data_IF_170779785067
#
_entry.id   IF_170779785067
#
_cell.length_a   1.000
_cell.length_b   1.000
_cell.length_c   1.000
_cell.angle_alpha   90.00
_cell.angle_beta   90.00
_cell.angle_gamma   90.00
#
_symmetry.space_group_name_H-M   'P 1'
#
loop_
_entity.id
_entity.type
_entity.pdbx_description
1 polymer ?
#
# COMPACT_ATOMS: atom_id res chain seq x y z
N UNK A 1 32.11 -24.03 8.36
CA UNK A 1 32.52 -22.65 7.41
C UNK A 1 32.00 -22.64 6.74
N UNK A 2 31.26 -21.47 6.44
CA UNK A 2 29.83 -20.97 5.39
C UNK A 2 30.69 -20.42 4.27
N UNK A 3 31.25 -20.78 3.06
CA UNK A 3 31.30 -20.39 2.25
C UNK A 3 30.49 -19.52 1.29
N UNK A 4 30.22 -18.47 1.10
CA UNK A 4 29.04 -17.53 0.62
C UNK A 4 29.31 -17.96 -1.12
N UNK A 5 28.61 -18.23 -2.10
CA UNK A 5 28.31 -17.78 -3.21
C UNK A 5 28.74 -16.39 -3.83
N UNK A 6 29.84 -16.26 -4.59
CA UNK A 6 30.26 -14.61 -4.05
C UNK A 6 29.39 -13.46 -4.78
N UNK A 7 28.32 -13.35 -5.36
CA UNK A 7 27.48 -12.62 -6.35
C UNK A 7 26.16 -11.95 -5.55
N UNK A 8 26.37 -11.44 -4.20
CA UNK A 8 25.15 -10.80 -3.35
C UNK A 8 26.29 -9.01 -3.39
N UNK A 9 26.30 -8.23 -4.09
CA UNK A 9 26.57 -6.80 -4.15
C UNK A 9 25.89 -6.27 -2.45
N UNK A 10 24.87 -6.80 -2.26
CA UNK A 10 24.42 -6.38 -0.54
C UNK A 10 23.42 -7.73 -0.21
N UNK A 11 23.09 -7.22 0.66
CA UNK A 11 22.69 -8.32 2.04
C UNK A 11 22.07 -7.79 2.81
N UNK A 12 20.59 -8.22 3.32
CA UNK A 12 19.58 -8.28 4.15
C UNK A 12 20.57 -8.10 5.92
N UNK A 13 20.36 -6.75 6.66
CA UNK A 13 20.72 -6.58 7.40
C UNK A 13 19.75 -6.42 8.60
N UNK A 14 18.36 -6.27 8.11
CA UNK A 14 16.93 -5.88 8.73
C UNK A 14 16.20 -6.25 8.06
N UNK A 15 15.06 -7.35 9.10
CA UNK A 15 13.75 -7.55 8.28
C UNK A 15 12.78 -6.65 8.97
N UNK A 16 11.57 -7.08 7.78
CA UNK A 16 10.34 -6.05 8.05
C UNK A 16 9.95 -6.90 8.96
N UNK A 17 8.91 -6.32 10.42
CA UNK A 17 8.52 -7.18 11.69
C UNK A 17 8.00 -8.11 11.66
N UNK A 18 7.26 -8.47 10.21
CA UNK A 18 6.43 -9.90 10.53
C UNK A 18 7.49 -11.13 10.00
N UNK A 19 9.03 -11.04 9.30
CA UNK A 19 9.64 -11.63 8.96
C UNK A 19 10.59 -12.03 10.08
N UNK A 20 11.07 -13.44 10.46
CA UNK A 20 11.70 -13.87 11.35
C UNK A 20 13.04 -14.43 10.63
N UNK A 21 14.44 -14.15 11.17
CA UNK A 21 14.98 -14.57 10.30
C UNK A 21 15.49 -16.12 11.15
N UNK A 22 15.97 -16.71 10.26
CA UNK A 22 16.23 -18.35 10.20
C UNK A 22 17.77 -19.00 9.55
N UNK A 23 18.64 -18.37 8.92
CA UNK A 23 20.05 -18.52 8.86
C UNK A 23 20.83 -17.25 8.49
N UNK A 24 21.79 -17.10 9.70
CA UNK A 24 22.77 -16.15 9.13
C UNK A 24 24.22 -16.54 8.72
N UNK A 25 24.99 -15.40 8.24
CA UNK A 25 26.14 -15.59 7.82
C UNK A 25 27.37 -15.30 8.88
N UNK A 26 28.51 -15.93 8.64
CA UNK A 26 29.50 -15.51 9.85
C UNK A 26 29.61 -13.99 10.16
N UNK A 27 29.27 -13.34 9.05
CA UNK A 27 29.44 -11.89 9.10
C UNK A 27 28.01 -11.19 9.34
N UNK A 28 26.94 -12.47 9.75
CA UNK A 28 26.24 -11.62 10.76
C UNK A 28 24.96 -11.23 9.68
N UNK A 29 25.36 -10.72 8.58
CA UNK A 29 24.14 -11.39 7.26
C UNK A 29 22.75 -12.17 7.44
N UNK A 30 21.77 -11.98 7.24
CA UNK A 30 20.62 -12.38 7.09
C UNK A 30 20.70 -13.72 5.89
N UNK A 31 20.28 -14.59 5.74
CA UNK A 31 20.79 -15.49 4.75
C UNK A 31 19.45 -15.93 4.16
N UNK A 32 18.65 -16.24 5.44
CA UNK A 32 17.25 -16.71 4.76
C UNK A 32 16.01 -16.41 6.24
N UNK A 33 14.92 -16.09 5.87
CA UNK A 33 13.70 -15.69 6.34
C UNK A 33 12.71 -16.91 5.88
N UNK A 34 11.51 -16.40 7.08
CA UNK A 34 10.10 -16.55 7.13
C UNK A 34 9.26 -15.85 7.50
N UNK A 35 7.70 -15.93 6.74
CA UNK A 35 6.58 -15.38 7.64
C UNK A 35 6.09 -16.21 8.88
N UNK A 36 6.16 -16.22 9.98
CA UNK A 36 5.78 -17.38 11.03
C UNK A 36 4.12 -17.49 10.73
N UNK A 37 3.20 -16.16 10.13
CA UNK A 37 2.05 -16.33 10.31
C UNK A 37 1.42 -16.72 8.90
N UNK A 38 2.44 -16.72 7.68
CA UNK A 38 2.11 -17.30 6.64
C UNK A 38 3.00 -18.40 5.53
N UNK A 39 3.66 -19.43 6.91
CA UNK A 39 4.47 -20.55 6.23
C UNK A 39 4.07 -21.63 7.42
N UNK A 40 3.35 -22.55 6.69
CA UNK A 40 2.99 -23.74 6.89
C UNK A 40 2.77 -24.59 6.16
N UNK A 41 3.67 -25.46 5.61
CA UNK A 41 3.90 -26.35 4.73
C UNK A 41 2.80 -27.31 4.11
N UNK A 42 1.95 -27.64 5.80
CA UNK A 42 1.04 -28.67 5.59
C UNK A 42 -0.22 -27.87 5.41
N UNK A 43 -0.58 -26.82 5.39
CA UNK A 43 -2.18 -25.90 4.97
C UNK A 43 -1.60 -25.24 3.52
N UNK A 44 -1.04 -25.57 2.72
CA UNK A 44 -0.41 -24.93 1.65
C UNK A 44 -0.11 -23.59 1.66
N UNK A 45 0.62 -23.22 2.70
CA UNK A 45 1.10 -21.46 3.04
C UNK A 45 2.72 -21.74 3.02
N UNK A 46 3.21 -20.71 2.17
CA UNK A 46 4.61 -21.14 2.26
C UNK A 46 5.46 -19.96 1.59
N UNK A 47 5.71 -18.96 2.60
CA UNK A 47 6.78 -17.62 2.52
C UNK A 47 7.39 -17.49 3.08
N UNK A 48 8.89 -17.81 1.59
CA UNK A 48 10.34 -18.58 2.51
C UNK A 48 11.10 -17.30 1.93
N UNK A 49 11.76 -16.84 2.48
CA UNK A 49 13.09 -16.44 1.69
C UNK A 49 14.56 -16.43 1.78
N UNK A 50 15.42 -16.99 0.90
CA UNK A 50 16.60 -17.21 1.02
C UNK A 50 17.61 -16.31 0.23
N UNK A 51 18.87 -15.61 0.96
CA UNK A 51 19.77 -14.85 -0.16
C UNK A 51 20.56 -15.82 -0.92
N UNK A 52 20.98 -17.04 -0.14
CA UNK A 52 22.22 -17.91 -1.63
C UNK A 52 20.94 -18.58 -2.02
N UNK A 53 21.60 -19.03 -2.99
CA UNK A 53 20.72 -19.73 -4.40
C UNK A 53 21.48 -21.28 -4.25
N UNK A 54 20.43 -22.19 -3.85
CA UNK A 54 20.33 -23.55 -3.42
C UNK A 54 20.44 -24.40 -4.42
N UNK A 55 19.61 -23.68 -5.61
CA UNK A 55 20.10 -24.14 -7.10
C UNK A 55 21.02 -24.17 -7.72
N UNK A 56 22.49 -23.69 -7.38
CA UNK A 56 23.75 -23.27 -7.45
C UNK A 56 24.68 -24.35 -7.15
N UNK A 57 24.10 -24.98 -5.73
CA UNK A 57 24.89 -25.83 -4.86
C UNK A 57 24.67 -27.14 -5.17
N UNK A 58 23.78 -27.48 -6.23
CA UNK A 58 23.37 -28.97 -6.88
C UNK A 58 24.63 -29.08 -7.85
N UNK A 59 24.69 -30.60 -7.87
CA UNK A 59 26.03 -30.74 -8.50
C UNK A 59 25.53 -31.47 -10.26
N UNK A 60 26.19 -30.91 -11.20
CA UNK A 60 25.25 -31.29 -12.61
C UNK A 60 24.79 -32.53 -12.73
N UNK A 61 26.10 -33.25 -12.21
CA UNK A 61 25.52 -35.09 -12.62
C UNK A 61 25.12 -35.83 -11.47
N UNK A 62 24.95 -35.28 -9.92
CA UNK A 62 24.22 -35.73 -8.89
C UNK A 62 22.48 -35.18 -8.41
N UNK A 63 22.37 -35.52 -7.19
CA UNK A 63 21.01 -35.02 -7.30
C UNK A 63 21.73 -34.81 -5.74
N UNK A 64 23.36 -34.19 -5.59
CA UNK A 64 23.72 -34.39 -4.15
C UNK A 64 23.62 -32.89 -4.35
N UNK A 65 23.66 -32.02 -2.72
CA UNK A 65 24.58 -30.75 -2.97
C UNK A 65 25.43 -30.67 -1.78
N UNK A 66 25.59 -29.48 -1.85
CA UNK A 66 27.16 -28.85 -1.30
C UNK A 66 26.62 -28.97 0.01
N UNK A 67 25.21 -28.72 -0.10
CA UNK A 67 24.87 -28.68 1.50
C UNK A 67 23.96 -29.05 1.85
N UNK A 68 23.87 -30.53 2.80
CA UNK A 68 22.10 -31.00 3.67
C UNK A 68 21.08 -30.60 3.67
N UNK A 69 21.32 -28.88 3.79
CA UNK A 69 20.06 -28.31 4.18
C UNK A 69 18.75 -27.87 2.90
N UNK A 70 20.00 -27.95 1.85
CA UNK A 70 19.50 -27.31 0.50
C UNK A 70 18.11 -27.68 -0.29
N UNK A 71 17.96 -29.23 -0.27
CA UNK A 71 17.11 -30.09 -0.47
C UNK A 71 15.75 -29.65 0.40
N UNK A 72 16.01 -29.41 1.69
CA UNK A 72 14.73 -29.29 2.69
C UNK A 72 13.57 -28.23 2.01
N UNK A 73 14.87 -26.99 1.20
CA UNK A 73 13.67 -26.14 1.11
C UNK A 73 12.85 -26.35 0.02
N UNK A 74 13.35 -26.88 -1.21
CA UNK A 74 12.61 -27.46 -2.14
C UNK A 74 11.42 -28.85 -1.53
N UNK A 75 11.86 -29.17 -0.65
CA UNK A 75 10.53 -30.24 -0.14
C UNK A 75 9.88 -29.80 0.50
N UNK A 76 10.14 -28.77 1.33
CA UNK A 76 8.89 -28.42 2.06
C UNK A 76 8.04 -27.06 1.25
N UNK A 77 8.82 -26.50 -0.28
CA UNK A 77 8.20 -25.87 -0.94
C UNK A 77 7.19 -26.94 -1.53
N UNK A 78 7.54 -28.09 -2.57
CA UNK A 78 6.83 -28.83 -2.85
C UNK A 78 5.92 -29.36 -1.94
N UNK A 79 5.60 -29.80 -0.78
CA UNK A 79 4.68 -30.17 0.21
C UNK A 79 3.94 -29.13 0.05
N UNK A 80 4.48 -27.78 0.74
CA UNK A 80 3.15 -26.67 0.69
C UNK A 80 2.35 -26.65 -0.63
N UNK A 81 2.80 -26.93 -2.06
CA UNK A 81 2.02 -26.63 -3.53
C UNK A 81 1.10 -27.69 -3.53
N UNK A 82 2.07 -29.29 -2.78
CA UNK A 82 0.45 -29.78 -2.82
C UNK A 82 -0.23 -29.92 -2.10
N UNK A 83 -0.47 -29.65 -0.94
CA UNK A 83 -1.33 -29.58 0.47
C UNK A 83 -2.24 -28.04 -0.77
N UNK A 84 -1.56 -27.29 -0.93
CA UNK A 84 -2.50 -25.56 -1.57
C UNK A 84 -2.94 -26.32 -2.68
N UNK A 85 -2.16 -27.23 -3.57
CA UNK A 85 -3.46 -27.94 -4.98
C UNK A 85 -4.99 -28.71 -4.13
N UNK A 86 -4.10 -29.42 -3.40
CA UNK A 86 -5.52 -30.78 -2.52
C UNK A 86 -6.13 -29.48 -1.84
N UNK A 87 -6.01 -28.48 -0.94
CA UNK A 87 -6.99 -27.89 -0.32
C UNK A 87 -8.05 -26.75 -1.67
N UNK A 88 -6.79 -26.39 -2.81
CA UNK A 88 -7.86 -25.81 -4.03
C UNK A 88 -8.84 -27.30 -4.66
N UNK A 89 -9.01 -27.98 -4.74
CA UNK A 89 -9.54 -29.46 -5.54
C UNK A 89 -10.49 -29.46 -4.67
N UNK A 90 -10.14 -29.63 -3.02
CA UNK A 90 -11.53 -29.95 -2.40
C UNK A 90 -12.08 -28.36 -2.00
N UNK A 91 -12.15 -27.58 -2.40
CA UNK A 91 -12.54 -26.31 -2.87
C UNK A 91 -13.30 -26.23 -3.82
N UNK A 92 -13.15 -26.27 -4.86
CA UNK A 92 -13.22 -26.37 -6.06
C UNK A 92 -14.78 -27.39 -6.25
N UNK A 93 -14.78 -28.54 -5.45
CA UNK A 93 -16.22 -29.02 -5.35
C UNK A 93 -17.57 -28.07 -4.22
N UNK A 94 -16.85 -26.38 -3.65
CA UNK A 94 -17.74 -25.69 -2.67
C UNK A 94 -17.74 -24.38 -2.93
N UNK A 95 -16.63 -23.94 -3.65
CA UNK A 95 -16.27 -22.23 -3.64
C UNK A 95 -17.11 -21.86 -4.67
N UNK A 96 -18.25 -20.72 -4.54
CA UNK A 96 -18.49 -19.79 -5.90
C UNK A 96 -17.21 -19.02 -6.00
N UNK A 97 -16.54 -19.17 -7.56
CA UNK A 97 -16.05 -18.07 -8.19
C UNK A 97 -16.49 -16.88 -8.10
N UNK A 98 -16.31 -15.96 -7.65
CA UNK A 98 -15.72 -14.17 -7.38
C UNK A 98 -15.97 -13.86 -5.89
N UNK A 99 -15.58 -13.41 -5.04
CA UNK A 99 -16.03 -12.33 -4.11
C UNK A 99 -17.61 -11.38 -4.51
N UNK A 100 -18.85 -12.06 -4.67
CA UNK A 100 -19.62 -11.37 -4.89
C UNK A 100 -19.36 -9.74 -5.05
N UNK A 101 -18.94 -9.72 -5.22
CA UNK A 101 -19.01 -7.34 -5.31
C UNK A 101 -20.56 -7.38 -5.50
N UNK A 102 -21.43 -6.43 -4.87
CA UNK A 102 -22.59 -6.02 -5.62
C UNK A 102 -22.78 -5.63 -6.90
N UNK A 103 -23.87 -5.74 -7.23
CA UNK A 103 -23.88 -4.66 -8.87
C UNK A 103 -22.95 -3.54 -9.06
N UNK A 104 -23.54 -2.59 -7.84
CA UNK A 104 -22.90 -1.58 -7.61
C UNK A 104 -21.40 -1.05 -7.86
N UNK A 105 -20.77 -2.54 -6.67
CA UNK A 105 -19.19 -2.29 -6.21
C UNK A 105 -18.27 -2.49 -7.63
N UNK A 106 -19.12 -3.61 -8.58
CA UNK A 106 -18.71 -4.51 -9.49
C UNK A 106 -18.38 -3.13 -10.99
N UNK A 107 -19.69 -2.63 -10.80
CA UNK A 107 -19.88 -1.33 -11.94
C UNK A 107 -18.89 -0.19 -11.91
N UNK A 108 -18.85 0.02 -10.18
CA UNK A 108 -17.80 1.25 -9.81
C UNK A 108 -16.30 0.50 -10.36
N UNK A 109 -16.00 -1.18 -10.03
CA UNK A 109 -14.41 -1.60 -10.77
C UNK A 109 -14.54 -1.16 -11.79
N UNK A 110 -15.72 -1.37 -12.94
CA UNK A 110 -15.47 -1.56 -14.58
C UNK A 110 -15.30 0.07 -14.48
N UNK A 111 -15.64 1.12 -13.99
CA UNK A 111 -15.29 2.52 -14.44
C UNK A 111 -14.10 2.87 -14.06
N UNK A 112 -13.45 2.60 -13.00
CA UNK A 112 -12.34 2.89 -12.49
C UNK A 112 -11.17 1.81 -13.91
N UNK A 113 -11.53 1.04 -14.04
CA UNK A 113 -10.34 0.14 -15.00
C UNK A 113 -10.58 0.99 -16.54
N UNK A 114 -11.66 1.47 -17.01
CA UNK A 114 -12.00 2.36 -18.16
C UNK A 114 -11.16 3.38 -18.00
N UNK A 115 -11.34 3.85 -16.86
CA UNK A 115 -10.28 5.39 -16.60
C UNK A 115 -9.16 5.25 -16.97
N UNK A 116 -8.15 4.67 -15.83
CA UNK A 116 -7.01 4.32 -16.50
C UNK A 116 -6.64 3.66 -17.58
N UNK A 117 -7.69 2.66 -18.36
CA UNK A 117 -7.08 2.30 -19.69
C UNK A 117 -7.19 3.35 -20.80
N UNK A 118 -8.19 4.42 -20.59
CA UNK A 118 -8.33 5.79 -21.21
C UNK A 118 -6.95 6.76 -20.89
N UNK A 119 -6.89 7.13 -19.66
CA UNK A 119 -5.59 7.61 -19.24
C UNK A 119 -4.21 7.08 -19.43
N UNK A 120 -4.14 5.75 -19.80
CA UNK A 120 -3.01 4.94 -20.69
C UNK A 120 -2.71 5.47 -21.81
N UNK A 121 -4.13 5.13 -22.72
CA UNK A 121 -4.14 5.40 -24.08
C UNK A 121 -3.59 6.79 -24.10
N UNK A 122 -3.93 7.77 -23.33
CA UNK A 122 -3.29 9.86 -23.53
C UNK A 122 -2.55 9.31 -23.89
N UNK A 123 -1.82 9.09 -22.51
CA UNK A 123 -0.39 8.97 -22.36
C UNK A 123 0.64 8.33 -23.82
N UNK A 124 0.48 6.76 -23.94
CA UNK A 124 1.46 6.61 -24.79
C UNK A 124 1.02 7.13 -26.26
N UNK A 125 -0.13 7.01 -26.72
CA UNK A 125 -0.68 7.72 -27.87
C UNK A 125 -0.30 9.29 -28.03
N UNK A 126 -0.04 10.14 -27.47
CA UNK A 126 0.17 11.83 -27.51
C UNK A 126 -0.67 12.25 -27.83
N UNK A 127 -1.75 11.34 -28.19
CA UNK A 127 -3.03 12.06 -28.69
C UNK A 127 -3.77 13.58 -27.74
N UNK A 128 -4.14 14.71 -28.35
CA UNK A 128 -4.71 16.16 -27.33
C UNK A 128 -5.88 15.21 -26.74
N UNK A 129 -6.35 15.60 -25.77
CA UNK A 129 -7.93 15.17 -25.03
C UNK A 129 -8.68 15.75 -25.67
N UNK A 130 -9.83 15.10 -25.84
CA UNK A 130 -11.23 14.97 -26.15
C UNK A 130 -12.10 15.79 -24.94
N UNK A 131 -12.74 16.86 -25.12
CA UNK A 131 -12.97 17.51 -23.64
C UNK A 131 -14.33 16.66 -22.97
N UNK A 132 -14.74 15.91 -24.28
CA UNK A 132 -15.89 14.63 -23.76
C UNK A 132 -15.90 13.78 -23.21
N UNK A 133 -14.40 13.43 -23.09
CA UNK A 133 -13.83 12.30 -22.58
C UNK A 133 -13.30 12.98 -20.85
N UNK A 134 -13.17 13.34 -20.65
CA UNK A 134 -12.79 14.45 -19.12
C UNK A 134 -13.47 13.32 -18.02
N UNK A 135 -14.91 13.42 -18.01
CA UNK A 135 -15.81 12.75 -17.31
C UNK A 135 -15.35 11.26 -17.38
N UNK A 136 -14.85 10.53 -18.19
CA UNK A 136 -14.70 9.24 -18.11
C UNK A 136 -13.22 8.86 -17.23
N UNK A 137 -12.53 10.11 -16.92
CA UNK A 137 -11.66 10.09 -16.52
C UNK A 137 -11.73 10.34 -14.88
N UNK A 138 -12.42 11.28 -14.84
CA UNK A 138 -12.88 11.57 -13.23
C UNK A 138 -12.77 10.49 -12.38
N UNK A 139 -13.34 9.03 -12.51
CA UNK A 139 -13.19 7.88 -11.43
C UNK A 139 -12.48 7.22 -11.33
N UNK A 140 -11.30 7.40 -12.28
CA UNK A 140 -9.61 7.01 -12.16
C UNK A 140 -9.08 8.14 -11.22
N UNK A 141 -9.39 9.78 -11.35
CA UNK A 141 -8.36 10.50 -10.86
C UNK A 141 -9.22 10.24 -8.93
N UNK A 142 -10.46 10.60 -8.88
CA UNK A 142 -11.32 10.27 -7.51
C UNK A 142 -10.22 8.73 -6.97
N UNK A 143 -10.17 7.96 -7.64
CA UNK A 143 -9.76 6.67 -7.12
C UNK A 143 -8.59 7.08 -6.96
N UNK A 144 -7.59 7.66 -7.43
CA UNK A 144 -6.06 8.29 -7.15
C UNK A 144 -6.00 8.68 -5.36
N UNK A 145 -7.32 9.97 -5.99
CA UNK A 145 -7.00 10.93 -4.46
C UNK A 145 -7.47 10.48 -3.34
N UNK A 146 -8.74 9.52 -3.35
CA UNK A 146 -8.92 8.75 -2.47
C UNK A 146 -8.37 7.63 -1.74
N UNK A 147 -7.13 7.02 -2.69
CA UNK A 147 -6.11 6.42 -2.55
C UNK A 147 -4.88 7.04 -1.84
N UNK A 148 -5.01 8.25 -1.77
CA UNK A 148 -3.75 9.45 -1.78
C UNK A 148 -2.85 9.26 -0.09
N UNK A 149 -4.62 9.17 0.92
CA UNK A 149 -4.52 8.77 2.12
C UNK A 149 -4.35 7.33 2.54
N UNK A 150 -3.60 6.58 2.33
CA UNK A 150 -3.46 5.29 3.75
C UNK A 150 -3.94 5.35 4.95
N UNK A 151 -4.49 5.08 5.32
CA UNK A 151 -5.44 5.01 6.56
C UNK A 151 -3.78 4.42 7.38
N UNK A 152 -3.53 4.28 8.81
CA UNK A 152 -2.58 4.33 9.72
C UNK A 152 -2.37 2.35 9.70
N UNK A 153 -3.44 2.20 9.94
CA UNK A 153 -3.54 0.38 9.20
C UNK A 153 -2.81 -0.13 8.41
N UNK A 154 -3.24 1.23 7.15
CA UNK A 154 -3.12 0.23 5.54
C UNK A 154 -1.45 0.18 5.59
N UNK A 155 -1.23 1.28 6.03
CA UNK A 155 0.41 1.91 6.24
C UNK A 155 0.74 0.48 7.12
N UNK A 156 0.26 0.61 8.39
CA UNK A 156 1.46 -0.97 9.14
C UNK A 156 1.27 -2.04 8.42
N UNK A 157 0.41 -2.07 8.12
CA UNK A 157 0.26 -3.41 7.08
C UNK A 157 0.84 -3.10 5.90
N UNK A 158 1.71 -2.32 5.10
CA UNK A 158 2.74 -2.12 3.81
C UNK A 158 3.58 -2.19 4.93
N UNK A 159 4.34 -1.64 5.84
CA UNK A 159 5.17 -1.58 6.49
C UNK A 159 5.79 -3.12 7.08
N UNK A 160 4.97 -3.56 7.81
CA UNK A 160 4.94 -4.78 8.08
C UNK A 160 5.62 -5.89 6.96
N UNK A 161 4.92 -5.77 5.64
CA UNK A 161 5.37 -6.53 4.15
C UNK A 161 6.83 -5.88 4.02
N UNK A 162 7.12 -4.99 4.57
CA UNK A 162 8.36 -4.82 3.77
C UNK A 162 8.39 -3.59 2.59
N UNK A 163 7.32 -3.12 2.70
CA UNK A 163 7.04 -2.01 1.43
C UNK A 163 7.90 -1.00 1.86
N UNK A 164 8.37 -0.22 0.89
CA UNK A 164 9.25 1.15 1.22
C UNK A 164 8.17 2.22 0.85
N UNK A 165 7.38 2.66 1.20
CA UNK A 165 6.22 4.10 0.92
C UNK A 165 7.10 5.25 1.14
N UNK A 166 7.62 5.82 0.07
CA UNK A 166 8.72 6.82 -0.04
C UNK A 166 7.22 8.06 0.78
N UNK A 167 8.20 8.91 1.54
CA UNK A 167 7.51 9.97 2.25
C UNK A 167 6.64 9.54 2.98
N UNK A 168 6.27 8.26 3.49
CA UNK A 168 5.62 8.08 4.47
C UNK A 168 5.73 8.87 6.03
N UNK A 169 7.01 8.90 6.32
CA UNK A 169 6.94 9.34 8.05
C UNK A 169 6.60 10.70 7.85
N UNK A 170 6.86 11.40 7.12
CA UNK A 170 6.28 13.03 7.32
C UNK A 170 4.92 13.39 7.06
N UNK A 171 3.91 12.76 6.26
CA UNK A 171 2.57 12.42 5.90
C UNK A 171 2.08 11.97 7.53
N UNK A 172 2.56 11.07 8.23
CA UNK A 172 2.03 10.68 9.62
C UNK A 172 2.39 11.54 10.45
N UNK A 173 3.54 12.44 10.17
CA UNK A 173 4.06 13.12 11.52
C UNK A 173 2.93 14.22 11.36
N UNK A 174 2.33 14.57 10.19
CA UNK A 174 1.58 15.94 9.70
C UNK A 174 -0.06 15.23 9.93
N UNK A 175 -0.32 14.26 9.90
CA UNK A 175 -1.59 13.35 10.68
C UNK A 175 -1.82 13.67 11.77
N UNK A 176 -0.90 12.99 12.80
CA UNK A 176 -0.93 12.68 14.02
C UNK A 176 -0.81 14.17 14.78
N UNK A 177 0.04 15.09 14.59
CA UNK A 177 -0.03 16.48 14.89
C UNK A 177 -1.42 16.80 14.68
N UNK A 178 -2.06 17.00 13.64
CA UNK A 178 -3.52 16.90 13.12
C UNK A 178 -4.69 16.83 14.40
N UNK A 179 -4.31 15.64 14.56
CA UNK A 179 -5.07 14.64 15.53
C UNK A 179 -4.66 15.12 17.32
N UNK A 180 -3.63 15.59 17.21
CA UNK A 180 -3.03 15.94 18.80
C UNK A 180 -4.03 17.28 18.68
N UNK A 181 -4.03 18.35 17.84
CA UNK A 181 -4.43 19.42 17.59
C UNK A 181 -5.73 19.25 18.01
N UNK A 182 -6.29 18.41 17.19
CA UNK A 182 -8.03 18.63 17.36
C UNK A 182 -8.58 17.99 18.40
N UNK A 183 -7.72 17.33 19.05
CA UNK A 183 -7.72 16.83 20.83
C UNK A 183 -7.69 17.73 21.63
N UNK A 184 -6.75 18.56 21.36
CA UNK A 184 -6.60 20.16 22.09
C UNK A 184 -7.47 21.25 22.08
N UNK A 185 -8.35 21.14 21.07
CA UNK A 185 -8.98 21.84 20.42
C UNK A 185 -10.37 21.71 21.21
N UNK A 186 -10.91 20.17 21.04
CA UNK A 186 -12.02 19.74 22.07
C UNK A 186 -11.87 19.49 23.10
N UNK A 187 -10.99 19.21 24.03
CA UNK A 187 -10.25 19.80 25.14
C UNK A 187 -10.73 20.89 26.09
N UNK A 188 -10.27 22.08 24.75
CA UNK A 188 -10.15 23.65 25.47
C UNK A 188 -11.80 23.95 25.15
N UNK A 189 -12.27 23.43 23.95
CA UNK A 189 -13.68 23.51 23.96
C UNK A 189 -14.83 22.96 24.93
N UNK A 190 -14.44 22.03 25.30
CA UNK A 190 -15.42 21.02 26.69
C UNK A 190 -14.86 21.67 27.91
N UNK A 191 -14.16 22.84 28.46
CA UNK A 191 -14.14 23.59 29.72
C UNK A 191 -14.46 24.96 28.94
N UNK A 192 -15.16 25.29 27.89
CA UNK A 192 -15.98 26.76 27.84
C UNK A 192 -17.03 26.75 28.36
N UNK A 193 -17.20 27.77 28.98
CA UNK A 193 -18.99 28.02 29.09
C UNK A 193 -19.87 28.01 27.64
N UNK A 194 -21.31 27.71 28.00
CA UNK A 194 -21.81 27.86 26.61
C UNK A 194 -22.21 29.22 26.23
N UNK A 195 -22.23 30.35 27.22
CA UNK A 195 -21.90 32.14 26.14
C UNK A 195 -20.51 32.23 25.54
N UNK A 196 -18.95 31.11 26.14
CA UNK A 196 -17.94 31.49 25.45
C UNK A 196 -17.96 30.88 24.11
N UNK A 197 -18.82 29.51 23.74
CA UNK A 197 -18.55 28.68 22.77
C UNK A 197 -19.75 29.69 21.96
N UNK A 198 -21.10 30.04 22.03
CA UNK A 198 -21.70 30.86 21.12
C UNK A 198 -21.19 31.99 20.77
N UNK A 199 -19.96 32.93 21.69
CA UNK A 199 -19.34 34.02 21.25
C UNK A 199 -18.13 33.33 19.76
N UNK A 200 -17.21 32.26 20.40
CA UNK A 200 -16.71 31.54 19.47
C UNK A 200 -16.99 31.03 17.64
N UNK A 201 -18.22 30.33 17.90
CA UNK A 201 -19.30 29.93 16.70
C UNK A 201 -19.24 31.36 15.99
N UNK A 202 -19.56 32.03 16.15
CA UNK A 202 -20.12 34.05 16.06
C UNK A 202 -19.13 34.52 15.60
N UNK A 203 -17.97 34.07 16.17
CA UNK A 203 -16.46 34.94 15.67
C UNK A 203 -15.90 34.17 14.66
N UNK A 204 -16.10 32.35 14.35
CA UNK A 204 -16.16 31.65 13.55
C UNK A 204 -16.71 31.81 12.33
N UNK A 205 -18.05 32.35 12.33
CA UNK A 205 -19.29 32.45 10.97
C UNK A 205 -18.78 34.11 10.51
N UNK A 206 -18.33 35.46 11.37
CA UNK A 206 -17.55 36.42 10.89
C UNK A 206 -16.28 36.26 10.08
N UNK A 207 -15.68 35.60 10.21
CA UNK A 207 -14.39 35.41 10.19
C UNK A 207 -14.92 35.01 8.43
N UNK A 208 -15.80 33.50 8.41
CA UNK A 208 -15.93 33.02 7.37
C UNK A 208 -16.32 34.15 6.08
N UNK A 209 -18.04 34.86 6.82
CA UNK A 209 -18.61 36.34 6.22
C UNK A 209 -17.40 37.17 5.77
N UNK A 210 -16.10 37.47 6.12
CA UNK A 210 -15.31 38.64 5.57
C UNK A 210 -14.26 37.26 5.09
N UNK A 211 -13.69 36.22 5.03
CA UNK A 211 -13.09 36.04 4.11
C UNK A 211 -14.13 35.43 2.57
N UNK A 212 -15.53 34.98 2.74
CA UNK A 212 -16.04 34.94 1.64
C UNK A 212 -16.14 36.12 0.53
N UNK A 213 -16.82 37.50 1.07
CA UNK A 213 -16.27 38.38 0.84
C UNK A 213 -15.24 38.84 -0.08
N UNK A 214 -13.82 38.78 0.50
CA UNK A 214 -13.02 38.98 -0.33
C UNK A 214 -12.38 38.27 -1.31
N UNK A 215 -12.63 36.94 -1.49
CA UNK A 215 -12.71 36.11 -2.65
C UNK A 215 -13.62 36.37 -3.21
N UNK A 216 -14.85 36.78 -3.33
CA UNK A 216 -15.74 37.28 -4.36
C UNK A 216 -15.21 38.37 -4.83
N UNK A 217 -15.07 39.30 -4.19
CA UNK A 217 -13.72 40.77 -4.56
C UNK A 217 -12.97 40.29 -5.35
N UNK A 218 -12.01 39.55 -5.32
CA UNK A 218 -10.78 38.94 -5.71
C UNK A 218 -11.62 38.65 -7.50
N UNK A 219 -12.56 37.30 -6.60
CA UNK A 219 -13.18 36.58 -8.48
C UNK A 219 -13.86 37.98 -9.74
N UNK A 220 -14.47 38.65 -9.02
CA UNK A 220 -15.23 39.35 -9.52
C UNK A 220 -14.05 40.51 -9.92
N UNK A 221 -13.29 41.08 -9.30
CA UNK A 221 -12.30 41.94 -10.07
C UNK A 221 -11.43 41.32 -11.12
N UNK A 222 -11.12 40.29 -11.19
CA UNK A 222 -10.18 39.30 -12.21
C UNK A 222 -11.84 39.29 -13.54
N UNK A 223 -12.76 39.05 -13.06
CA UNK A 223 -13.68 39.16 -14.71
C UNK A 223 -13.95 40.38 -15.21
N UNK A 224 -13.65 41.65 -14.51
CA UNK A 224 -13.42 42.99 -14.66
C UNK A 224 -12.17 43.50 -14.88
N UNK A 225 -11.03 42.78 -15.01
CA UNK A 225 -9.70 43.02 -15.45
C UNK A 225 -9.42 42.55 -16.87
N UNK A 226 -10.68 42.08 -17.31
CA UNK A 226 -9.89 41.62 -18.68
C UNK A 226 -10.91 41.72 -19.71
N UNK A 227 -11.82 42.42 -19.67
CA UNK A 227 -12.18 43.26 -20.48
C UNK A 227 -11.88 44.88 -21.25
N UNK A 228 -10.87 45.61 -20.53
CA UNK A 228 -10.34 46.65 -21.16
C UNK A 228 -9.31 46.72 -22.00
N UNK A 229 -8.04 46.35 -22.64
CA UNK A 229 -7.27 46.91 -23.54
C UNK A 229 -7.73 45.85 -24.94
#
# INVERSE_FOLDING_TARGET
MSRRDPQHIGGVNRLAQRFVPMAFAPDGLIEGFYDPDACNPEEGKFIMGLQFHPERMRQDDTDKFDYPGCPRAYQEFVKAVIAYQKKLNSSTASVPRSLKLDQAMEKKRKNIVRSFFLARNIYTTGQRMNPSKESELQAGAEFLESTTALSLQQENRLKQMGATVRNAGSYIERLRMKEEREDLAKNVMGKMSVEQLSDLLSFYHMMGQICSEVLDRKLNGIVHGIGSW
#
